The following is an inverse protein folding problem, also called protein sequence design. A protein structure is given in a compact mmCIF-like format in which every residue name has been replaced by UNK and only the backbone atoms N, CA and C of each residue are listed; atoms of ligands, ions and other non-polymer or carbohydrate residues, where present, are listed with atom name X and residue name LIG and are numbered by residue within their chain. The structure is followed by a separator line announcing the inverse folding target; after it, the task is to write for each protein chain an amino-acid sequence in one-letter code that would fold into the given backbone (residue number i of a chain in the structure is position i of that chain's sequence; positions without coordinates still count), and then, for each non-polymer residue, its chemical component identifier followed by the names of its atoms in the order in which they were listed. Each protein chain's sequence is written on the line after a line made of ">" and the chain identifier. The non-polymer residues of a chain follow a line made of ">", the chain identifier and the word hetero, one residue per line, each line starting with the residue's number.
data_IF_056427084684
#
_entry.id   IF_056427084684
#
_cell.length_a   1.000
_cell.length_b   1.000
_cell.length_c   1.000
_cell.angle_alpha   90.00
_cell.angle_beta   90.00
_cell.angle_gamma   90.00
#
_symmetry.space_group_name_H-M   'P 1'
#
loop_
_entity.id
_entity.type
_entity.pdbx_description
1 polymer ?
#
# COMPACT_ATOMS: atom_id res chain seq x y z
N UNK A 1 -19.92 -5.89 -22.46
CA UNK A 1 -18.64 -5.79 -21.47
C UNK A 1 -18.04 -6.53 -20.79
N UNK A 2 -16.62 -7.06 -21.23
CA UNK A 2 -16.31 -8.17 -20.43
C UNK A 2 -16.08 -7.57 -18.62
N UNK A 3 -16.46 -8.94 -17.70
CA UNK A 3 -16.29 -8.38 -16.37
C UNK A 3 -14.94 -7.52 -15.95
N UNK A 4 -14.07 -8.14 -16.84
CA UNK A 4 -12.29 -7.13 -16.92
C UNK A 4 -12.27 -5.47 -17.58
N UNK A 5 -13.32 -5.50 -18.21
CA UNK A 5 -13.33 -4.08 -18.96
C UNK A 5 -14.47 -3.00 -17.58
N UNK A 6 -15.49 -3.72 -16.93
CA UNK A 6 -16.36 -3.15 -16.01
C UNK A 6 -15.27 -2.42 -14.95
N UNK A 7 -14.56 -3.50 -14.67
CA UNK A 7 -13.83 -3.37 -13.39
C UNK A 7 -12.49 -2.47 -13.30
N UNK A 8 -12.18 -2.47 -14.76
CA UNK A 8 -10.86 -1.47 -15.32
C UNK A 8 -11.54 0.10 -15.08
N UNK A 9 -12.84 -0.05 -15.32
CA UNK A 9 -13.34 1.29 -15.67
C UNK A 9 -13.77 2.47 -14.17
N UNK A 10 -14.27 1.09 -13.42
CA UNK A 10 -14.32 1.33 -11.91
C UNK A 10 -13.46 1.63 -10.92
N UNK A 11 -12.42 0.70 -11.16
CA UNK A 11 -11.24 0.73 -10.27
C UNK A 11 -10.58 2.57 -10.81
N UNK A 12 -10.13 2.88 -12.27
CA UNK A 12 -10.11 4.44 -12.78
C UNK A 12 -10.97 5.29 -11.85
N UNK A 13 -12.26 4.95 -11.82
CA UNK A 13 -13.22 6.18 -11.17
C UNK A 13 -12.76 6.36 -9.55
N UNK A 14 -12.53 5.36 -9.02
CA UNK A 14 -12.10 5.19 -7.74
C UNK A 14 -10.78 5.82 -7.42
N UNK A 15 -9.51 5.36 -8.39
CA UNK A 15 -8.33 6.10 -8.11
C UNK A 15 -8.42 7.26 -8.63
N UNK A 16 -9.18 8.07 -9.43
CA UNK A 16 -9.53 9.55 -9.16
C UNK A 16 -10.36 10.27 -8.87
N UNK A 17 -11.25 9.36 -8.11
CA UNK A 17 -11.52 10.53 -7.21
C UNK A 17 -11.09 10.29 -5.45
N UNK A 18 -10.15 8.93 -5.51
CA UNK A 18 -9.55 8.51 -4.11
C UNK A 18 -8.24 9.83 -4.42
N UNK A 19 -7.87 9.96 -5.46
CA UNK A 19 -6.86 11.54 -5.72
C UNK A 19 -7.32 12.08 -5.42
N UNK A 20 -8.49 13.36 -5.72
CA UNK A 20 -8.82 14.36 -5.30
C UNK A 20 -9.20 14.47 -4.06
N UNK A 21 -9.77 13.11 -3.04
CA UNK A 21 -9.73 13.67 -1.91
C UNK A 21 -8.02 13.60 -1.37
N UNK A 22 -7.03 12.85 -1.87
CA UNK A 22 -6.27 12.85 -1.62
C UNK A 22 -5.41 14.71 -1.18
N UNK A 23 -5.65 14.81 -2.52
CA UNK A 23 -5.50 16.49 -2.66
C UNK A 23 -5.88 16.93 -1.54
N UNK A 24 -7.46 17.26 -1.68
CA UNK A 24 -8.06 17.62 0.15
C UNK A 24 -7.17 17.48 0.75
N UNK A 25 -6.43 16.70 0.90
CA UNK A 25 -5.73 16.41 2.16
C UNK A 25 -4.48 16.95 2.32
N UNK A 26 -3.65 16.52 1.77
CA UNK A 26 -2.21 16.89 1.82
C UNK A 26 -2.10 18.65 1.01
N UNK A 27 -2.89 19.15 0.45
CA UNK A 27 -2.36 20.69 0.02
C UNK A 27 -3.71 21.71 1.11
N UNK A 28 -4.75 21.20 1.73
CA UNK A 28 -5.10 21.98 2.58
C UNK A 28 -5.31 21.30 3.81
N UNK A 29 -5.87 20.36 4.22
CA UNK A 29 -6.25 19.84 5.51
C UNK A 29 -5.36 19.60 6.52
N UNK A 30 -4.36 19.14 5.65
CA UNK A 30 -2.77 18.74 6.86
C UNK A 30 -2.48 19.91 7.08
N UNK A 31 -2.20 20.88 6.33
CA UNK A 31 -1.85 22.48 6.13
C UNK A 31 -2.24 22.87 6.90
N UNK A 32 -3.46 23.18 7.22
CA UNK A 32 -4.39 24.13 7.89
C UNK A 32 -4.39 23.99 9.19
N UNK A 33 -4.97 22.27 9.33
CA UNK A 33 -5.40 21.73 10.75
C UNK A 33 -4.67 20.94 11.61
N UNK A 34 -3.35 20.29 11.17
CA UNK A 34 -2.52 19.81 12.04
C UNK A 34 -1.20 20.10 12.37
N UNK A 35 -0.61 21.27 11.29
CA UNK A 35 0.21 22.41 12.07
C UNK A 35 1.41 21.40 11.34
N UNK A 36 2.56 21.94 10.37
CA UNK A 36 3.64 21.76 10.21
C UNK A 36 4.47 20.30 10.52
N UNK A 37 4.77 20.23 12.19
CA UNK A 37 5.14 19.31 12.86
C UNK A 37 4.63 17.38 12.88
N UNK A 38 3.25 17.80 13.24
CA UNK A 38 2.53 16.42 13.09
C UNK A 38 2.09 16.26 11.65
N UNK A 39 1.96 17.68 10.91
CA UNK A 39 1.77 16.99 9.25
C UNK A 39 3.40 16.02 8.84
N UNK A 40 4.67 16.60 8.88
CA UNK A 40 5.99 16.00 9.07
C UNK A 40 5.88 14.95 9.66
N UNK A 41 5.14 14.48 10.78
CA UNK A 41 5.33 12.92 11.57
C UNK A 41 4.55 12.62 10.85
N UNK A 42 3.53 12.99 10.71
CA UNK A 42 2.43 11.77 9.90
C UNK A 42 3.10 11.19 8.40
N UNK A 43 3.71 12.22 7.50
CA UNK A 43 4.37 11.33 6.20
C UNK A 43 5.40 10.73 6.73
N UNK A 44 6.01 11.16 7.67
CA UNK A 44 7.05 10.43 7.96
C UNK A 44 6.74 8.75 8.37
N UNK A 45 5.78 8.75 9.54
CA UNK A 45 5.15 7.31 10.21
C UNK A 45 4.45 6.71 8.68
N UNK A 46 3.68 7.06 7.72
CA UNK A 46 3.17 6.90 6.52
C UNK A 46 4.24 5.80 5.58
N UNK A 47 5.14 6.54 4.86
CA UNK A 47 6.15 6.66 3.93
C UNK A 47 7.06 5.53 4.80
N UNK A 48 7.27 5.54 6.34
CA UNK A 48 8.24 4.57 6.82
C UNK A 48 7.64 3.00 6.81
N UNK A 49 6.35 3.87 6.87
CA UNK A 49 5.02 1.89 7.11
C UNK A 49 5.24 1.06 5.55
N UNK A 50 5.41 2.15 4.41
CA UNK A 50 5.44 2.57 3.38
C UNK A 50 6.44 1.37 3.03
N UNK A 51 7.84 1.81 3.16
CA UNK A 51 8.66 0.96 3.10
C UNK A 51 9.09 -0.39 3.72
N UNK A 52 8.33 -0.56 5.08
CA UNK A 52 8.32 -1.81 6.15
C UNK A 52 7.36 -2.96 5.08
N UNK A 53 6.09 -2.38 4.56
CA UNK A 53 4.92 -2.94 4.36
C UNK A 53 5.81 -4.06 3.15
N UNK A 54 6.72 -4.07 1.89
CA UNK A 54 6.67 -5.26 1.35
C UNK A 54 7.18 -6.23 2.08
N UNK A 55 8.33 -5.83 3.39
CA UNK A 55 9.12 -6.90 3.88
C UNK A 55 7.93 -7.27 5.05
N UNK A 56 6.78 -6.43 5.50
CA UNK A 56 6.06 -7.25 6.66
C UNK A 56 5.23 -8.44 5.45
N UNK A 57 4.79 -8.01 4.21
CA UNK A 57 3.94 -9.10 3.53
C UNK A 57 4.81 -10.26 3.18
N UNK A 58 6.17 -9.82 3.26
CA UNK A 58 7.19 -10.97 2.31
C UNK A 58 6.64 -11.35 1.00
N UNK A 59 6.13 -10.42 0.29
CA UNK A 59 6.02 -10.72 -1.05
C UNK A 59 5.10 -11.69 -1.28
N UNK A 60 4.11 -11.75 -0.36
CA UNK A 60 3.03 -12.71 -0.11
C UNK A 60 1.91 -12.44 -1.25
N UNK A 61 1.43 -11.25 -1.66
CA UNK A 61 0.67 -10.66 -2.31
C UNK A 61 1.01 -10.47 -3.32
N UNK A 62 2.34 -10.51 -3.95
CA UNK A 62 2.60 -10.79 -5.61
C UNK A 62 2.92 -12.65 -5.65
N UNK A 63 2.82 -13.00 -5.04
CA UNK A 63 3.34 -14.71 -5.10
C UNK A 63 1.65 -15.25 -5.08
N UNK A 64 0.84 -14.56 -4.48
CA UNK A 64 -0.83 -15.36 -4.18
C UNK A 64 -0.93 -15.28 -5.92
N UNK A 65 -0.73 -13.80 -6.33
CA UNK A 65 -1.26 -13.62 -7.80
C UNK A 65 -1.04 -14.68 -9.24
N UNK A 66 0.72 -14.97 -8.57
CA UNK A 66 1.17 -15.45 -9.77
C UNK A 66 1.01 -17.15 -9.52
N UNK A 67 0.88 -17.83 -8.45
CA UNK A 67 0.84 -18.81 -7.79
C UNK A 67 -0.41 -19.47 -7.79
N UNK A 68 -1.15 -18.54 -7.32
CA UNK A 68 -2.92 -19.30 -6.91
C UNK A 68 -3.56 -20.11 -8.34
N UNK A 69 -3.15 -18.93 -9.69
CA UNK A 69 -3.82 -19.83 -10.70
C UNK A 69 -3.43 -21.29 -11.17
N UNK A 70 -2.42 -21.36 -10.95
CA UNK A 70 -1.63 -22.58 -10.94
C UNK A 70 -2.03 -24.24 -10.40
N UNK A 71 -3.11 -23.54 -8.95
CA UNK A 71 -3.48 -25.21 -8.47
C UNK A 71 -4.99 -25.01 -9.25
N UNK A 72 -5.43 -26.42 -9.12
CA UNK A 72 -6.86 -26.86 -9.94
C UNK A 72 -8.04 -27.35 -9.34
N UNK A 73 -7.73 -27.59 -7.85
CA UNK A 73 -8.59 -28.13 -6.91
C UNK A 73 -9.17 -27.06 -6.19
N UNK A 74 -10.54 -26.96 -5.69
CA UNK A 74 -10.89 -25.98 -4.63
C UNK A 74 -9.91 -26.11 -3.49
N UNK A 75 -9.56 -27.62 -2.76
CA UNK A 75 -9.24 -27.50 -1.86
C UNK A 75 -7.24 -27.11 -1.75
N UNK A 76 -6.89 -27.56 -2.67
CA UNK A 76 -5.81 -26.92 -3.04
C UNK A 76 -5.37 -25.41 -2.83
N UNK A 77 -6.44 -24.64 -3.60
CA UNK A 77 -6.64 -23.28 -3.67
C UNK A 77 -6.61 -22.38 -2.54
N UNK A 78 -7.59 -22.98 -1.47
CA UNK A 78 -8.00 -22.96 -0.20
C UNK A 78 -6.80 -23.17 0.76
N UNK A 79 -6.23 -24.37 0.36
CA UNK A 79 -5.23 -24.33 1.18
C UNK A 79 -3.69 -23.35 1.34
N UNK A 80 -3.65 -23.26 -0.40
CA UNK A 80 -2.33 -22.29 -0.55
C UNK A 80 -2.53 -20.98 -0.39
N UNK A 81 -3.87 -20.10 -0.33
CA UNK A 81 -4.82 -19.12 0.43
C UNK A 81 -4.38 -18.77 2.13
N UNK A 82 -4.58 -19.98 2.58
CA UNK A 82 -4.43 -20.13 4.12
C UNK A 82 -3.15 -20.00 4.27
N UNK A 83 -2.17 -21.11 4.06
CA UNK A 83 -0.39 -20.75 3.47
C UNK A 83 0.53 -19.75 3.42
N UNK A 84 -0.31 -18.79 2.05
CA UNK A 84 0.20 -17.50 2.52
C UNK A 84 -0.53 -16.54 3.47
N UNK A 85 -1.37 -16.77 4.30
CA UNK A 85 -1.90 -16.06 5.61
C UNK A 85 -0.76 -15.93 6.25
N UNK A 86 -0.20 -16.99 7.06
CA UNK A 86 0.85 -17.47 7.39
C UNK A 86 2.49 -17.32 7.27
N UNK A 87 2.28 -17.32 5.83
CA UNK A 87 4.07 -17.19 5.08
C UNK A 87 4.35 -15.68 5.48
N UNK A 88 4.12 -14.58 5.57
CA UNK A 88 5.03 -13.64 5.98
C UNK A 88 5.58 -13.96 7.25
N UNK A 89 4.87 -14.92 8.75
CA UNK A 89 5.14 -14.33 10.13
C UNK A 89 6.50 -15.22 9.89
N UNK A 90 7.11 -16.15 8.98
CA UNK A 90 8.21 -16.73 8.75
C UNK A 90 9.39 -15.52 8.74
N UNK A 91 8.85 -14.01 8.41
CA UNK A 91 10.19 -13.62 8.70
C UNK A 91 9.87 -12.17 9.39
N UNK A 92 8.50 -12.02 9.88
CA UNK A 92 7.96 -11.08 10.78
C UNK A 92 8.32 -11.84 12.12
N UNK A 93 8.39 -12.90 12.39
CA UNK A 93 8.94 -13.27 13.58
C UNK A 93 10.48 -12.85 14.15
N UNK A 94 11.04 -13.27 13.51
CA UNK A 94 12.87 -13.12 13.51
C UNK A 94 12.99 -11.80 13.58
N UNK A 95 12.10 -10.86 12.71
CA UNK A 95 12.64 -9.10 12.66
C UNK A 95 11.90 -8.74 13.93
N UNK A 96 10.76 -9.28 14.38
CA UNK A 96 10.10 -8.82 15.68
C UNK A 96 10.98 -8.91 16.91
N UNK A 97 11.66 -10.11 17.58
CA UNK A 97 12.28 -10.42 17.95
C UNK A 97 13.86 -9.59 17.67
N UNK A 98 14.41 -9.25 16.65
CA UNK A 98 15.37 -8.35 16.69
C UNK A 98 15.05 -6.97 17.05
N UNK A 99 13.44 -6.21 16.47
CA UNK A 99 13.27 -4.97 16.97
C UNK A 99 12.69 -5.05 18.48
N UNK A 100 12.42 -6.20 19.32
CA UNK A 100 12.63 -5.81 20.80
C UNK A 100 13.66 -5.88 21.38
N UNK A 101 14.91 -6.36 20.88
CA UNK A 101 16.34 -6.38 21.32
C UNK A 101 17.07 -4.83 20.95
N UNK A 102 16.52 -4.89 20.10
CA UNK A 102 17.08 -3.33 19.39
C UNK A 102 16.48 -2.06 19.60
N UNK A 103 15.04 -2.02 19.48
CA UNK A 103 14.27 -1.21 20.37
C UNK A 103 14.91 -0.06 20.39
N UNK A 104 15.41 0.29 21.48
CA UNK A 104 15.89 1.74 22.26
C UNK A 104 17.07 1.63 21.38
N UNK A 105 18.15 1.96 21.29
CA UNK A 105 19.24 1.45 19.81
C UNK A 105 18.74 2.49 19.01
N UNK A 106 17.54 1.81 18.07
CA UNK A 106 17.12 2.13 16.26
C UNK A 106 15.90 3.29 16.62
N UNK A 107 15.56 3.53 18.16
CA UNK A 107 14.27 4.63 18.10
C UNK A 107 15.49 5.79 18.54
N UNK A 108 16.12 5.22 18.89
CA UNK A 108 17.22 6.92 19.62
C UNK A 108 18.18 7.33 18.46
N UNK A 109 18.70 6.14 17.43
CA UNK A 109 18.76 6.45 16.22
C UNK A 109 18.15 7.54 15.57
N UNK A 110 17.23 7.08 14.64
CA UNK A 110 16.31 7.52 14.20
C UNK A 110 15.11 8.93 14.80
N UNK A 111 15.30 8.98 15.64
CA UNK A 111 14.61 10.42 16.67
C UNK A 111 15.84 10.89 17.37
N UNK A 112 17.04 11.28 16.40
CA UNK A 112 18.31 12.03 16.98
C UNK A 112 18.59 13.41 16.40
N UNK A 113 17.48 13.83 15.19
CA UNK A 113 17.31 14.89 14.38
C UNK A 113 15.86 15.63 14.92
N UNK A 114 14.82 14.41 14.94
CA UNK A 114 13.71 14.98 15.84
C UNK A 114 12.63 14.17 16.81
N UNK A 115 13.37 14.31 18.18
CA UNK A 115 12.90 13.88 19.56
C UNK A 115 11.86 13.16 19.52
N UNK A 116 10.72 13.67 18.73
CA UNK A 116 9.11 13.47 18.64
C UNK A 116 8.74 12.25 17.77
N UNK A 117 10.22 11.46 16.85
CA UNK A 117 9.86 10.23 16.23
C UNK A 117 10.00 9.37 17.44
N UNK A 118 10.70 9.76 18.48
CA UNK A 118 10.67 8.43 19.63
C UNK A 118 9.44 7.87 20.17
N UNK A 119 8.80 9.06 20.47
CA UNK A 119 7.49 8.66 21.43
C UNK A 119 6.18 7.48 20.46
N UNK A 120 6.51 8.15 19.07
CA UNK A 120 5.78 7.18 17.94
C UNK A 120 6.61 6.32 16.98
N UNK A 121 7.79 5.82 17.69
CA UNK A 121 8.34 5.03 16.91
C UNK A 121 7.84 3.47 16.72
N UNK A 122 7.38 2.73 17.91
CA UNK A 122 6.50 2.17 17.95
C UNK A 122 5.17 1.88 16.65
N UNK A 123 4.92 2.98 16.55
CA UNK A 123 3.97 2.94 15.25
C UNK A 123 4.23 2.48 13.66
N UNK A 124 5.44 2.33 13.90
CA UNK A 124 6.73 2.07 12.25
C UNK A 124 6.06 0.59 12.03
N UNK A 125 6.38 -0.39 13.30
CA UNK A 125 6.31 -1.81 12.34
C UNK A 125 4.95 -2.53 12.66
N UNK A 126 3.93 -1.59 13.10
CA UNK A 126 2.75 -1.80 13.24
C UNK A 126 1.84 -1.42 11.73
N UNK A 127 2.04 -0.51 11.51
CA UNK A 127 1.97 0.26 10.79
C UNK A 127 1.81 -0.51 9.20
N UNK A 128 3.57 -0.74 9.16
CA UNK A 128 3.76 -1.58 7.78
C UNK A 128 3.33 -3.05 7.98
N UNK A 129 3.04 -4.04 9.26
CA UNK A 129 2.37 -4.86 9.50
C UNK A 129 0.79 -4.37 9.19
N UNK A 130 0.11 -3.58 9.03
CA UNK A 130 -1.56 -3.20 9.17
C UNK A 130 -1.38 -3.30 7.34
N UNK A 131 -0.24 -2.60 6.49
CA UNK A 131 -0.47 -2.48 5.06
C UNK A 131 -0.03 -3.57 4.57
N UNK A 132 0.75 -4.26 5.24
CA UNK A 132 1.44 -5.33 4.20
C UNK A 132 0.42 -6.24 4.51
N UNK A 133 -0.22 -6.84 5.16
CA UNK A 133 -1.56 -7.63 5.70
C UNK A 133 -2.92 -7.19 4.68
N UNK A 134 -2.74 -6.12 4.75
CA UNK A 134 -3.86 -5.63 3.40
C UNK A 134 -3.79 -5.66 2.48
N UNK A 135 -2.14 -5.38 2.06
CA UNK A 135 -1.89 -6.08 0.40
C UNK A 135 -2.00 -7.46 0.31
N UNK A 136 -1.86 -8.53 1.40
CA UNK A 136 -2.19 -9.85 1.24
C UNK A 136 -3.48 -10.47 1.34
N UNK A 137 -4.67 -10.05 1.70
CA UNK A 137 -6.15 -9.71 1.67
C UNK A 137 -6.54 -9.49 0.50
N UNK A 138 -5.99 -8.14 0.15
CA UNK A 138 -6.22 -7.53 -1.40
C UNK A 138 -5.96 -8.56 -2.81
N UNK A 139 -4.54 -9.05 -2.42
CA UNK A 139 -4.63 -9.74 -3.31
C UNK A 139 -5.34 -10.96 -3.15
N UNK A 140 -5.44 -11.84 -2.04
CA UNK A 140 -6.97 -13.22 -2.35
C UNK A 140 -7.63 -12.81 -3.07
N UNK A 141 -8.44 -11.35 -2.63
CA UNK A 141 -9.91 -10.82 -3.30
C UNK A 141 -9.16 -10.31 -4.71
N UNK A 142 -8.66 -10.44 -5.52
CA UNK A 142 -7.93 -10.06 -6.36
C UNK A 142 -7.91 -11.16 -7.50
N UNK A 143 -7.21 -12.13 -7.11
CA UNK A 143 -6.74 -13.43 -7.41
C UNK A 143 -8.97 -14.21 -8.09
N UNK A 144 -10.16 -13.73 -7.21
CA UNK A 144 -11.18 -13.87 -7.60
C UNK A 144 -11.85 -12.83 -8.40
N UNK A 145 -11.23 -11.69 -8.89
CA UNK A 145 -11.69 -10.87 -9.90
C UNK A 145 -12.82 -10.24 -8.69
N UNK A 146 -12.62 -9.69 -7.85
CA UNK A 146 -13.55 -8.68 -7.39
C UNK A 146 -12.44 -7.59 -6.89
N UNK A 147 -11.70 -6.93 -7.64
CA UNK A 147 -10.26 -5.71 -7.01
C UNK A 147 -10.83 -4.48 -6.76
N UNK A 148 -12.44 -4.31 -6.74
CA UNK A 148 -13.24 -2.92 -6.68
C UNK A 148 -13.55 -2.31 -5.77
N UNK A 149 -13.60 -3.34 -4.29
CA UNK A 149 -13.85 -3.12 -3.47
C UNK A 149 -12.83 -2.35 -2.08
N UNK A 150 -11.79 -3.30 -2.89
CA UNK A 150 -10.39 -3.19 -2.36
C UNK A 150 -9.72 -1.98 -2.71
N UNK A 151 -10.01 -1.77 -3.79
CA UNK A 151 -9.56 -0.59 -4.56
C UNK A 151 -10.31 0.60 -3.71
N UNK A 152 -11.84 0.59 -3.59
CA UNK A 152 -11.91 1.62 -2.83
C UNK A 152 -11.51 2.02 -1.70
N UNK A 153 -11.61 0.64 -0.60
CA UNK A 153 -11.02 1.10 0.74
C UNK A 153 -9.37 1.63 0.43
N UNK A 154 -8.96 0.80 -0.02
CA UNK A 154 -7.04 1.62 -0.56
C UNK A 154 -7.46 3.37 -1.04
N UNK A 155 -7.99 3.82 -1.54
CA UNK A 155 -7.65 4.77 -2.44
C UNK A 155 -9.20 5.97 -1.93
N UNK A 156 -10.10 5.89 -1.39
CA UNK A 156 -11.24 6.79 -1.24
C UNK A 156 -11.47 6.18 0.16
N UNK A 157 -11.72 5.66 0.74
CA UNK A 157 -12.49 4.86 2.58
C UNK A 157 -10.80 5.63 3.34
N UNK A 158 -9.68 5.21 3.13
CA UNK A 158 -8.95 5.40 4.23
C UNK A 158 -8.74 7.01 4.46
N UNK A 159 -8.84 7.41 2.93
CA UNK A 159 -8.37 9.18 2.51
C UNK A 159 -9.80 9.88 3.41
N UNK A 160 -11.07 9.34 2.84
CA UNK A 160 -12.11 10.48 3.91
C UNK A 160 -11.96 10.04 5.47
N UNK A 161 -11.90 8.69 5.84
CA UNK A 161 -11.24 8.66 7.33
C UNK A 161 -10.28 9.94 7.85
N UNK A 162 -9.50 9.93 7.39
CA UNK A 162 -8.33 10.71 7.23
C UNK A 162 -8.81 12.10 7.24
N UNK A 163 -9.83 12.09 6.28
CA UNK A 163 -10.35 13.60 6.12
C UNK A 163 -11.07 14.12 7.56
N UNK A 164 -12.43 13.03 7.57
CA UNK A 164 -12.94 13.19 8.84
C UNK A 164 -12.03 13.61 10.37
N UNK A 165 -11.30 12.79 10.16
CA UNK A 165 -10.02 12.65 11.53
C UNK A 165 -9.26 13.92 11.68
N UNK A 166 -9.11 14.57 10.43
CA UNK A 166 -8.72 16.47 10.62
C UNK A 166 -9.67 17.31 10.56
N UNK A 167 -10.79 16.88 10.20
CA UNK A 167 -11.61 18.23 10.57
C UNK A 167 -11.85 17.97 11.93
N UNK A 168 -12.51 16.77 12.47
CA UNK A 168 -11.97 16.44 14.00
C UNK A 168 -11.33 17.25 14.61
N UNK A 169 -9.39 17.52 14.33
CA UNK A 169 -8.67 18.30 14.86
C UNK A 169 -8.86 19.90 14.86
N UNK A 170 -9.36 20.15 13.67
CA UNK A 170 -9.86 21.27 13.26
C UNK A 170 -11.30 22.12 14.46
N UNK A 171 -12.20 21.09 14.70
CA UNK A 171 -13.03 21.58 15.44
C UNK A 171 -13.03 21.17 17.00
N UNK A 172 -11.37 20.58 17.19
CA UNK A 172 -11.13 20.92 18.59
C UNK A 172 -11.51 19.34 19.14
N UNK A 173 -12.05 18.40 18.88
CA UNK A 173 -12.87 17.20 19.41
C UNK A 173 -11.28 16.38 19.64
N UNK A 174 -10.88 16.17 18.55
CA UNK A 174 -9.31 15.66 18.38
C UNK A 174 -8.24 16.46 18.54
N UNK A 175 -6.78 16.05 19.43
CA UNK A 175 -5.35 17.04 19.44
C UNK A 175 -5.17 16.24 18.66
N UNK A 176 -3.95 16.63 17.92
CA UNK A 176 -2.87 16.57 17.02
C UNK A 176 -2.35 15.12 17.45
N UNK A 177 -1.87 14.76 18.53
CA UNK A 177 -1.28 13.53 19.39
C UNK A 177 -2.57 12.28 18.91
N UNK A 178 -3.49 12.76 19.08
CA UNK A 178 -5.23 11.42 19.21
C UNK A 178 -5.13 11.21 17.76
N UNK A 179 -4.45 12.42 16.77
CA UNK A 179 -4.99 12.20 14.93
C UNK A 179 -3.73 11.31 14.41
N UNK A 180 -2.71 11.72 15.30
CA UNK A 180 -1.62 10.33 14.99
C UNK A 180 -2.13 9.25 15.02
N UNK A 181 -1.90 8.93 16.41
CA UNK A 181 -2.81 7.81 17.31
C UNK A 181 -3.68 6.98 16.04
N UNK A 182 -4.75 7.36 15.60
CA UNK A 182 -5.72 7.15 15.09
C UNK A 182 -5.13 6.97 13.98
N UNK A 183 -4.49 7.12 12.66
CA UNK A 183 -3.73 6.33 11.69
C UNK A 183 -3.65 5.11 11.75
N UNK A 184 -3.00 4.17 13.16
CA UNK A 184 -3.42 2.86 13.39
C UNK A 184 -4.57 2.39 13.09
N UNK A 185 -5.60 3.03 13.81
CA UNK A 185 -7.19 2.91 14.11
C UNK A 185 -7.67 2.48 12.33
N UNK A 186 -7.40 3.59 11.50
CA UNK A 186 -7.24 3.83 10.44
C UNK A 186 -7.14 2.40 9.56
N UNK A 187 -6.06 2.49 9.32
CA UNK A 187 -5.22 1.53 8.83
C UNK A 187 -5.80 0.01 8.98
N UNK A 188 -5.96 -0.41 10.28
CA UNK A 188 -6.34 -1.60 11.37
C UNK A 188 -7.98 -2.04 10.84
N UNK A 189 -8.74 -0.31 10.61
CA UNK A 189 -10.02 -1.45 10.51
C UNK A 189 -9.96 -1.24 8.82
N UNK A 190 -8.55 -0.90 7.91
CA UNK A 190 -9.34 -1.09 6.71
C UNK A 190 -8.56 -2.56 6.30
N UNK A 191 -7.27 -2.89 6.75
CA UNK A 191 -7.18 -3.96 7.34
C UNK A 191 -8.11 -4.96 7.78
N UNK A 192 -8.63 -4.84 8.48
CA UNK A 192 -10.06 -5.89 8.98
C UNK A 192 -10.76 -5.90 7.90
N UNK A 193 -11.51 -4.53 7.46
CA UNK A 193 -12.45 -4.53 6.46
C UNK A 193 -11.71 -5.47 5.46
N UNK A 194 -10.98 -5.58 4.66
CA UNK A 194 -10.38 -6.22 3.65
C UNK A 194 -10.08 -8.00 3.89
N UNK A 195 -9.30 -8.10 5.66
CA UNK A 195 -10.07 -9.65 5.71
C UNK A 195 -11.41 -9.71 5.83
N UNK A 196 -12.54 -9.71 6.35
CA UNK A 196 -13.59 -9.59 6.08
C UNK A 196 -13.65 -9.65 4.19
N UNK A 197 -13.74 -9.37 3.63
CA UNK A 197 -13.84 -9.22 2.57
C UNK A 197 -12.85 -10.79 1.82
N UNK A 198 -12.01 -10.71 2.06
CA UNK A 198 -11.19 -12.09 1.45
C UNK A 198 -11.73 -13.47 2.20
N UNK A 199 -11.87 -13.02 3.40
CA UNK A 199 -13.07 -14.31 3.96
C UNK A 199 -13.99 -14.72 3.29
N UNK A 200 -15.16 -13.94 3.05
CA UNK A 200 -16.21 -13.63 2.37
C UNK A 200 -16.87 -14.63 1.31
N UNK A 201 -15.48 -14.11 0.58
CA UNK A 201 -14.92 -14.52 -0.38
C UNK A 201 -14.76 -16.14 -0.79
N UNK A 202 -13.80 -16.45 0.21
CA UNK A 202 -13.37 -17.63 0.42
C UNK A 202 -12.39 -17.24 2.01
N UNK A 203 -13.15 -18.86 2.73
CA UNK A 203 -13.02 -19.22 3.66
C UNK A 203 -11.38 -19.75 3.79
N UNK A 204 -10.65 -19.24 4.87
CA UNK A 204 -9.77 -20.39 5.21
C UNK A 204 -10.02 -21.41 5.74
N UNK A 205 -9.01 -22.33 4.94
CA UNK A 205 -9.02 -23.83 6.06
C UNK A 205 -8.25 -23.98 6.93
N UNK A 206 -8.57 -24.81 8.16
CA UNK A 206 -7.70 -25.69 9.02
C UNK A 206 -6.69 -26.33 9.19
N UNK A 207 -6.55 -27.03 7.69
CA UNK A 207 -5.65 -27.92 7.43
C UNK A 207 -4.43 -27.17 6.74
N UNK A 208 -3.49 -27.73 7.31
CA UNK A 208 -1.84 -27.28 7.10
C UNK A 208 -2.15 -27.65 5.62
N UNK A 209 -1.35 -26.99 4.74
CA UNK A 209 -0.98 -27.05 3.15
C UNK A 209 0.55 -26.15 3.23
N UNK A 210 1.26 -27.32 2.97
CA UNK A 210 2.21 -26.56 2.26
C UNK A 210 2.50 -27.34 0.77
N UNK A 211 2.29 -26.33 -0.37
CA UNK A 211 2.87 -26.34 -1.87
C UNK A 211 3.71 -27.11 -1.80
N UNK A 212 4.08 -28.52 -2.97
CA UNK A 212 4.66 -28.73 -3.05
C UNK A 212 6.16 -27.96 -3.79
N UNK A 213 6.04 -26.62 -4.21
CA UNK A 213 6.78 -26.18 -5.02
C UNK A 213 6.96 -25.00 -3.83
N UNK A 214 7.04 -25.19 -2.23
CA UNK A 214 7.26 -24.51 -1.52
C UNK A 214 8.94 -23.96 -1.66
N UNK A 215 9.39 -24.12 -2.22
CA UNK A 215 11.33 -23.81 -2.45
C UNK A 215 10.95 -22.88 -3.51
N UNK A 216 10.11 -22.46 -4.61
CA UNK A 216 10.00 -22.26 -5.63
C UNK A 216 9.30 -20.52 -5.57
N UNK A 217 8.33 -20.78 -4.80
CA UNK A 217 7.63 -19.60 -3.66
C UNK A 217 8.33 -18.87 -2.75
N UNK A 218 9.15 -19.61 -2.57
CA UNK A 218 9.90 -18.69 -1.04
C UNK A 218 10.98 -17.86 -1.74
N UNK A 219 11.73 -18.70 -2.77
CA UNK A 219 12.70 -18.12 -3.60
C UNK A 219 12.20 -17.02 -4.59
N UNK A 220 10.75 -17.17 -5.04
CA UNK A 220 10.07 -16.37 -6.21
C UNK A 220 9.83 -14.71 -4.83
N UNK A 221 9.20 -15.53 -3.68
CA UNK A 221 8.74 -14.00 -2.48
C UNK A 221 9.79 -13.50 -2.33
N UNK A 222 11.35 -13.77 -2.15
CA UNK A 222 12.02 -13.15 -1.41
C UNK A 222 12.81 -12.15 -2.87
N UNK A 223 12.83 -12.78 -4.02
CA UNK A 223 13.08 -11.88 -5.18
C UNK A 223 12.34 -10.44 -5.43
N UNK A 224 10.78 -10.91 -5.18
CA UNK A 224 10.06 -9.61 -4.96
C UNK A 224 10.03 -8.62 -4.19
N UNK A 225 10.62 -9.21 -3.02
CA UNK A 225 10.64 -7.98 -2.02
C UNK A 225 11.71 -7.48 -2.82
N UNK A 226 13.44 -8.08 -3.21
CA UNK A 226 14.12 -7.38 -3.54
C UNK A 226 13.87 -5.93 -4.84
N UNK A 227 13.03 -6.74 -5.70
CA UNK A 227 12.61 -6.03 -7.04
C UNK A 227 11.40 -5.23 -6.72
N UNK A 228 10.19 -5.59 -5.94
CA UNK A 228 8.69 -4.47 -5.68
C UNK A 228 9.01 -3.79 -4.78
N UNK A 229 10.36 -4.10 -3.56
CA UNK A 229 10.19 -2.94 -2.62
C UNK A 229 11.32 -2.33 -3.05
N UNK A 230 11.87 -1.70 -4.14
CA UNK A 230 12.45 -0.65 -4.76
C UNK A 230 11.64 0.17 -5.15
N UNK A 231 10.92 -0.12 -6.13
CA UNK A 231 9.89 1.14 -6.53
C UNK A 231 8.95 1.10 -5.81
N UNK A 232 8.83 1.01 -4.91
CA UNK A 232 8.16 1.32 -3.61
C UNK A 232 8.71 2.95 -2.62
N UNK A 233 9.91 1.98 -2.52
CA UNK A 233 10.83 2.80 -1.79
C UNK A 233 11.21 3.87 -2.36
N UNK A 234 11.52 4.06 -3.92
CA UNK A 234 11.79 5.22 -4.55
C UNK A 234 10.63 6.37 -4.24
N UNK A 235 9.48 6.13 -3.66
CA UNK A 235 8.75 6.80 -3.56
C UNK A 235 8.26 7.53 -2.28
N UNK A 236 8.61 7.08 -1.13
CA UNK A 236 8.87 7.09 0.44
C UNK A 236 10.29 7.17 0.57
N UNK A 237 11.23 6.53 0.33
CA UNK A 237 12.81 6.99 0.76
C UNK A 237 12.93 8.41 1.13
N UNK A 238 12.15 9.52 0.09
CA UNK A 238 12.75 10.44 0.86
C UNK A 238 12.56 11.24 1.82
N UNK A 239 11.03 10.68 2.09
CA UNK A 239 10.67 11.67 3.66
C UNK A 239 11.63 10.60 4.39
N UNK A 240 11.47 9.23 4.47
CA UNK A 240 12.31 8.91 5.33
C UNK A 240 13.46 9.50 5.78
N UNK A 241 14.27 9.73 4.41
CA UNK A 241 15.85 10.23 4.58
C UNK A 241 15.91 11.80 4.94
N UNK A 242 14.63 12.35 4.44
CA UNK A 242 14.77 14.14 5.23
C UNK A 242 14.67 14.07 6.44
N UNK A 243 13.57 13.36 7.26
CA UNK A 243 13.84 13.53 9.05
C UNK A 243 14.93 13.09 9.23
N UNK A 244 16.09 12.38 8.97
CA UNK A 244 17.38 11.52 9.29
C UNK A 244 17.85 12.99 9.91
N UNK A 245 18.26 13.88 8.49
CA UNK A 245 19.01 15.25 8.20
C UNK A 245 18.86 16.79 8.78
N UNK A 246 17.45 17.02 9.20
CA UNK A 246 16.46 17.96 8.88
C UNK A 246 15.16 17.77 9.75
N UNK A 247 14.81 19.08 10.02
CA UNK A 247 13.78 18.68 11.01
C UNK A 247 12.33 18.55 10.04
N UNK A 248 11.60 17.94 11.22
CA UNK A 248 10.54 17.08 10.92
C UNK A 248 9.42 18.03 10.15
N UNK A 249 9.08 19.04 10.14
CA UNK A 249 8.31 20.30 9.02
C UNK A 249 9.09 19.78 7.52
N UNK A 250 10.47 19.82 7.59
CA UNK A 250 10.67 19.86 5.89
C UNK A 250 10.09 18.35 5.58
N UNK A 251 9.91 17.26 5.91
CA UNK A 251 9.24 16.38 5.12
C UNK A 251 7.38 17.00 5.06
N UNK A 252 7.09 17.87 5.98
CA UNK A 252 5.86 18.24 5.53
C UNK A 252 5.84 19.25 4.05
N UNK A 253 6.87 19.82 3.84
CA UNK A 253 6.89 20.67 3.01
C UNK A 253 7.30 20.28 1.59
N UNK A 254 8.21 18.92 1.98
CA UNK A 254 8.48 17.98 0.74
C UNK A 254 6.79 16.84 0.60
N UNK A 255 6.77 16.60 1.32
CA UNK A 255 5.20 15.78 1.15
C UNK A 255 4.11 16.83 0.61
N UNK A 256 3.86 17.72 0.46
CA UNK A 256 3.63 18.89 -0.41
C UNK A 256 3.56 19.30 -2.05
N UNK A 257 5.55 19.34 -2.22
CA UNK A 257 5.92 19.78 -3.44
C UNK A 257 5.72 17.98 -4.33
N UNK A 258 5.82 17.00 -3.78
CA UNK A 258 5.91 15.66 -3.92
C UNK A 258 4.41 15.54 -4.15
N UNK A 259 3.64 16.00 -3.39
CA UNK A 259 2.08 15.84 -3.88
C UNK A 259 1.60 16.23 -5.50
N UNK A 260 1.67 17.63 -5.95
CA UNK A 260 1.76 19.01 -6.75
C UNK A 260 2.56 18.02 -7.85
N UNK A 261 3.88 17.33 -7.51
CA UNK A 261 4.52 17.09 -9.03
C UNK A 261 4.09 15.49 -9.27
N UNK A 262 2.83 15.15 -8.46
CA UNK A 262 2.12 13.84 -8.54
C UNK A 262 1.04 14.23 -9.33
N UNK A 263 0.36 15.30 -9.49
CA UNK A 263 -1.12 16.06 -9.91
C UNK A 263 -0.60 15.93 -11.46
N UNK A 264 0.65 16.39 -12.11
CA UNK A 264 0.98 16.87 -13.36
C UNK A 264 1.08 15.23 -13.90
N UNK A 265 1.09 13.81 -13.32
CA UNK A 265 1.57 12.40 -13.74
C UNK A 265 0.21 11.91 -13.50
N UNK A 266 -0.43 12.81 -13.36
CA UNK A 266 -1.80 12.06 -13.34
C UNK A 266 -2.58 11.76 -14.41
N UNK A 267 -2.57 12.73 -15.59
CA UNK A 267 -2.58 12.52 -17.02
C UNK A 267 -2.20 11.09 -17.50
N UNK A 268 -0.86 10.89 -17.17
CA UNK A 268 0.23 10.23 -18.07
C UNK A 268 -0.77 8.63 -17.40
N UNK A 269 -0.42 8.94 -16.06
CA UNK A 269 -1.40 7.22 -15.23
C UNK A 269 -2.59 7.03 -15.76
N UNK A 270 -3.09 8.35 -16.01
CA UNK A 270 -4.86 7.72 -16.80
C UNK A 270 -4.65 6.89 -18.31
N UNK A 271 -3.46 7.60 -19.18
CA UNK A 271 -3.30 6.80 -20.26
C UNK A 271 -3.05 5.74 -20.40
N UNK A 272 -1.64 5.08 -19.45
CA UNK A 272 -1.23 4.38 -19.28
C UNK A 272 -2.46 3.17 -18.83
N UNK A 273 -3.37 3.58 -18.34
CA UNK A 273 -4.10 2.49 -17.27
C UNK A 273 -5.20 2.29 -18.94
N UNK A 274 -5.23 2.97 -20.08
CA UNK A 274 -5.92 2.58 -21.15
C UNK A 274 -5.56 2.01 -22.00
N UNK A 275 -4.28 2.57 -22.09
CA UNK A 275 -3.19 1.94 -23.72
C UNK A 275 -2.61 0.75 -23.03
N UNK A 276 -2.19 -0.14 -21.73
CA UNK A 276 -2.17 -1.02 -21.54
C UNK A 276 -2.41 -2.39 -22.08
N UNK A 277 -4.16 -2.56 -21.77
CA UNK A 277 -4.69 -3.26 -22.39
C UNK A 277 -4.88 -3.92 -23.64
N UNK A 278 -5.03 -2.45 -24.42
CA UNK A 278 -4.94 -2.47 -25.68
C UNK A 278 -3.67 -2.81 -26.36
N UNK A 279 -2.76 -2.02 -25.90
CA UNK A 279 -1.21 -2.45 -26.39
C UNK A 279 -1.17 -3.66 -26.79
N UNK A 280 -1.47 -4.73 -25.02
CA UNK A 280 -1.34 -6.25 -25.32
C UNK A 280 -2.01 -6.72 -25.83
N UNK A 281 -3.32 -6.43 -26.33
CA UNK A 281 -4.40 -6.86 -27.41
C UNK A 281 -3.54 -7.32 -29.07
N UNK A 282 -3.32 -6.03 -28.77
CA UNK A 282 -2.74 -5.65 -30.30
C UNK A 282 -1.66 -6.41 -30.58
N UNK A 283 -0.54 -6.39 -29.56
CA UNK A 283 0.45 -7.11 -29.83
C UNK A 283 0.30 -8.60 -29.42
N UNK A 284 -0.64 -9.50 -28.79
CA UNK A 284 -1.24 -10.63 -28.77
C UNK A 284 -1.72 -11.19 -30.15
N UNK A 285 -2.26 -10.24 -30.89
CA UNK A 285 -2.61 -10.51 -32.45
C UNK A 285 -2.09 -9.69 -33.69
N UNK A 286 -1.22 -9.82 -33.31
CA UNK A 286 0.48 -9.23 -34.48
C UNK A 286 0.18 -7.81 -35.28
N UNK A 287 -0.90 -7.52 -34.38
CA UNK A 287 -1.33 -5.74 -35.00
C UNK A 287 -0.57 -4.30 -35.06
N UNK A 288 0.72 -4.74 -35.85
CA UNK A 288 1.57 -3.66 -35.68
C UNK A 288 1.70 -2.54 -36.41
N UNK A 289 0.49 -2.04 -37.46
CA UNK A 289 0.23 -1.06 -38.13
C UNK A 289 -0.69 -0.21 -37.11
N UNK A 290 -1.86 -0.77 -36.00
CA UNK A 290 -2.39 0.09 -34.98
C UNK A 290 -1.55 -0.09 -33.80
N UNK A 291 -0.85 -0.59 -33.54
CA UNK A 291 -0.01 -0.49 -32.29
C UNK A 291 1.19 0.60 -32.20
N UNK A 292 1.45 0.77 -33.61
CA UNK A 292 2.01 1.95 -34.17
C UNK A 292 1.44 3.46 -34.15
N UNK A 293 0.12 3.58 -34.48
CA UNK A 293 -1.03 4.52 -34.74
C UNK A 293 -1.32 5.02 -33.02
N UNK A 294 -1.57 3.53 -32.02
CA UNK A 294 -1.91 4.39 -31.05
C UNK A 294 -0.36 5.13 -30.59
N UNK A 295 0.43 4.39 -30.42
CA UNK A 295 2.00 4.39 -30.08
C UNK A 295 2.15 6.08 -30.39
N UNK A 296 1.72 6.43 -31.71
CA UNK A 296 1.60 8.03 -31.80
C UNK A 296 0.60 8.99 -31.33
N UNK A 297 -0.26 8.65 -31.10
CA UNK A 297 -1.81 9.30 -30.42
C UNK A 297 -1.20 9.63 -29.33
N UNK A 298 -0.62 8.57 -28.16
CA UNK A 298 0.00 8.40 -26.88
C UNK A 298 0.97 9.09 -26.32
N UNK A 299 1.55 9.29 -27.63
CA UNK A 299 3.42 10.20 -27.36
C UNK A 299 3.62 11.40 -27.23
N UNK A 300 2.47 12.08 -27.29
CA UNK A 300 1.98 13.47 -27.47
C UNK A 300 2.26 14.85 -25.94
#
# INVERSE_FOLDING_TARGET
>A
MGIVSKQSIQNTLITYVGFSFGAVNALFLYTHFLGETYYGLTAFLLSSGGILMPLMAFGAHNTIIKYFPLFKTEQEKSGFLTFMLFFPLILILPLLVLFFFFYTDIALYLSRENPIIYDFFWMLPILGLLMGYFEVFYAWVKVHFQSVFGGFIKEILIRVMIMISLYSVHIHWLTSVQFVFLLVVIYGLSTVLMMISAFWIRKPIAKIFIPKEFKAIFVYSAFIILSGSVAAMLIDIDRFMISQFVKIENVAYYSVAVFIAAVVAVPSRAMHQITHPITARLMANNQHDELNMLYKQTSI
#
